data_IF_784746251103
#
_entry.id   IF_784746251103
#
_cell.length_a   1.000
_cell.length_b   1.000
_cell.length_c   1.000
_cell.angle_alpha   90.00
_cell.angle_beta   90.00
_cell.angle_gamma   90.00
#
_symmetry.space_group_name_H-M   'P 1'
#
loop_
_entity.id
_entity.type
_entity.pdbx_description
1 polymer ?
#
# COMPACT_ATOMS: atom_id res chain seq x y z
N UNK A 1 -37.73 24.54 27.80
CA UNK A 1 -36.49 25.21 26.60
C UNK A 1 -35.27 24.80 26.63
N UNK A 2 -34.55 24.46 25.77
CA UNK A 2 -34.64 23.42 24.58
C UNK A 2 -33.66 22.63 24.55
N UNK A 3 -33.26 21.38 23.72
CA UNK A 3 -32.36 20.55 23.10
C UNK A 3 -30.85 20.17 23.85
N UNK A 4 -31.01 18.41 24.11
CA UNK A 4 -29.71 18.05 24.63
C UNK A 4 -29.13 17.74 22.93
N UNK A 5 -28.04 18.23 22.60
CA UNK A 5 -27.33 17.49 21.61
C UNK A 5 -25.42 18.08 21.45
N UNK A 6 -24.87 17.81 22.61
CA UNK A 6 -23.77 17.28 22.29
C UNK A 6 -22.83 16.16 23.22
N UNK A 7 -23.46 14.97 22.14
CA UNK A 7 -22.84 13.64 22.08
C UNK A 7 -22.30 13.32 20.98
N UNK A 8 -20.80 12.74 21.30
CA UNK A 8 -20.30 12.39 20.46
C UNK A 8 -19.52 12.98 19.16
N UNK A 9 -18.24 13.56 19.60
CA UNK A 9 -16.90 13.58 18.68
C UNK A 9 -15.84 13.71 19.51
N UNK A 10 -15.68 12.73 19.99
CA UNK A 10 -14.13 12.68 20.78
C UNK A 10 -13.48 10.95 21.05
N UNK A 11 -14.25 10.00 20.45
CA UNK A 11 -13.75 8.57 20.24
C UNK A 11 -13.55 8.05 19.63
N UNK A 12 -12.46 8.10 18.53
CA UNK A 12 -11.87 6.86 17.59
C UNK A 12 -10.52 7.73 17.02
N UNK A 13 -9.89 7.43 18.45
CA UNK A 13 -8.04 7.80 17.92
C UNK A 13 -7.11 6.81 18.61
N UNK A 14 -7.89 5.71 18.80
CA UNK A 14 -7.38 4.03 19.01
C UNK A 14 -7.23 3.28 18.45
N UNK A 15 -5.73 2.89 18.19
CA UNK A 15 -5.66 1.97 17.22
C UNK A 15 -5.34 2.23 15.84
N UNK A 16 -4.49 2.74 15.53
CA UNK A 16 -3.32 2.59 14.05
C UNK A 16 -2.37 2.82 14.84
N UNK A 17 -1.61 3.29 15.75
CA UNK A 17 -0.67 1.95 16.20
C UNK A 17 0.20 0.95 15.68
N UNK A 18 0.19 1.13 14.25
CA UNK A 18 1.03 0.07 13.33
C UNK A 18 2.24 0.03 14.04
N UNK A 19 3.16 -1.32 14.66
CA UNK A 19 4.27 -1.10 14.89
C UNK A 19 5.19 -0.84 13.25
N UNK A 20 6.40 0.57 13.68
CA UNK A 20 7.20 0.67 12.00
C UNK A 20 8.08 -0.32 12.00
N UNK A 21 7.62 -2.05 12.30
CA UNK A 21 8.41 -2.72 11.84
C UNK A 21 8.25 -3.32 10.68
N UNK A 22 8.67 -2.88 9.76
CA UNK A 22 8.73 -3.55 8.56
C UNK A 22 8.44 -2.76 6.66
N UNK A 23 8.40 -1.29 7.82
CA UNK A 23 8.41 -0.13 6.23
C UNK A 23 9.54 -0.62 5.10
N UNK A 24 9.35 -1.78 4.35
CA UNK A 24 10.90 -1.81 3.71
C UNK A 24 10.76 -3.11 2.32
N UNK A 25 9.71 -4.23 2.50
CA UNK A 25 9.94 -5.10 1.67
C UNK A 25 8.55 -5.78 1.93
N UNK A 26 7.84 -5.49 1.26
CA UNK A 26 6.71 -7.09 1.21
C UNK A 26 7.41 -8.37 0.65
N UNK A 27 7.20 -9.49 1.32
CA UNK A 27 8.14 -10.47 1.42
C UNK A 27 7.56 -11.20 0.36
N UNK A 28 7.91 -10.67 -0.48
CA UNK A 28 7.17 -10.98 -2.14
C UNK A 28 7.56 -12.50 -2.72
N UNK A 29 8.80 -12.47 -2.44
CA UNK A 29 9.98 -13.74 -2.53
C UNK A 29 9.34 -14.95 -2.30
N UNK A 30 8.54 -15.02 -1.15
CA UNK A 30 7.49 -16.12 -0.36
C UNK A 30 6.39 -16.44 -1.34
N UNK A 31 6.07 -15.28 -2.06
CA UNK A 31 4.97 -15.55 -2.75
C UNK A 31 4.58 -16.24 -3.84
N UNK A 32 3.53 -17.57 -4.02
CA UNK A 32 3.57 -18.12 -5.63
C UNK A 32 3.77 -17.26 -6.81
N UNK A 33 3.46 -18.26 -7.71
CA UNK A 33 3.64 -16.90 -8.76
C UNK A 33 2.61 -16.26 -9.35
N UNK A 34 1.09 -16.24 -9.11
CA UNK A 34 0.11 -15.56 -8.92
C UNK A 34 0.43 -14.30 -7.86
N UNK A 35 0.80 -14.47 -7.13
CA UNK A 35 1.13 -13.30 -6.23
C UNK A 35 2.39 -12.56 -6.62
N UNK A 36 3.55 -13.34 -6.99
CA UNK A 36 4.07 -12.11 -7.78
C UNK A 36 3.97 -11.23 -8.81
N UNK A 37 3.17 -12.06 -9.59
CA UNK A 37 3.02 -11.35 -10.47
C UNK A 37 1.75 -10.55 -10.70
N UNK A 38 1.03 -10.24 -9.29
CA UNK A 38 0.05 -9.31 -8.88
C UNK A 38 1.11 -8.31 -8.17
N UNK A 39 1.82 -8.19 -7.45
CA UNK A 39 2.72 -7.47 -6.67
C UNK A 39 3.58 -6.49 -7.94
N UNK A 40 4.26 -7.11 -8.83
CA UNK A 40 5.07 -6.97 -10.27
C UNK A 40 4.04 -5.92 -10.78
N UNK A 41 2.72 -6.23 -11.15
CA UNK A 41 2.41 -5.57 -12.05
C UNK A 41 1.74 -4.25 -11.48
N UNK A 42 1.11 -4.63 -10.35
CA UNK A 42 0.74 -2.90 -9.55
C UNK A 42 2.17 -2.39 -9.18
N UNK A 43 3.32 -2.62 -9.10
CA UNK A 43 4.24 -2.12 -8.55
C UNK A 43 5.15 -0.91 -9.97
N UNK A 44 5.09 -1.90 -10.80
CA UNK A 44 4.77 -1.08 -12.17
C UNK A 44 4.09 0.08 -12.33
N UNK A 45 2.57 -0.01 -12.09
CA UNK A 45 1.29 0.90 -12.64
C UNK A 45 1.79 2.09 -11.52
N UNK A 46 1.79 1.44 -10.15
CA UNK A 46 1.76 3.03 -9.01
C UNK A 46 3.21 3.49 -9.16
N UNK A 47 4.34 2.81 -9.52
CA UNK A 47 5.34 3.61 -10.43
C UNK A 47 5.36 4.77 -11.03
N UNK A 48 4.43 4.79 -11.95
CA UNK A 48 3.89 5.44 -13.27
C UNK A 48 2.65 6.37 -12.74
N UNK A 49 2.31 6.12 -11.42
CA UNK A 49 1.22 7.41 -11.23
C UNK A 49 2.04 8.47 -9.95
N UNK A 50 1.60 9.79 -11.02
CA UNK A 50 2.04 10.63 -10.55
C UNK A 50 2.28 11.37 -9.31
N UNK A 51 1.33 11.08 -9.08
CA UNK A 51 0.58 11.62 -7.32
C UNK A 51 -0.37 10.66 -6.84
N UNK A 52 0.09 10.15 -5.86
CA UNK A 52 -0.96 8.69 -5.58
C UNK A 52 -2.37 9.37 -4.18
N UNK A 53 -2.50 11.13 -4.42
CA UNK A 53 -3.65 11.86 -3.54
C UNK A 53 -4.67 11.29 -4.58
N UNK A 54 -5.90 11.01 -3.39
CA UNK A 54 -7.08 10.73 -3.83
C UNK A 54 -7.79 11.72 -4.67
N UNK A 55 -7.42 12.86 -4.95
CA UNK A 55 -7.76 13.92 -5.50
C UNK A 55 -7.52 13.90 -7.42
N UNK A 56 -6.45 13.19 -7.28
CA UNK A 56 -5.45 12.91 -8.53
C UNK A 56 -6.25 11.93 -9.61
N UNK A 57 -6.71 12.60 -10.83
CA UNK A 57 -7.20 11.18 -11.57
C UNK A 57 -6.60 9.98 -11.78
N UNK A 58 -5.21 10.15 -12.03
CA UNK A 58 -4.68 8.95 -12.42
C UNK A 58 -4.49 7.97 -10.93
N UNK A 59 -3.87 8.46 -9.73
CA UNK A 59 -4.65 7.89 -8.97
C UNK A 59 -5.60 7.33 -8.27
N UNK A 60 -6.86 7.68 -8.80
CA UNK A 60 -8.35 7.57 -9.00
C UNK A 60 -8.48 6.43 -9.73
N UNK A 61 -8.18 6.35 -11.11
CA UNK A 61 -7.78 4.91 -11.73
C UNK A 61 -7.38 4.19 -11.51
N UNK A 62 -5.82 4.11 -11.23
CA UNK A 62 -5.18 3.17 -10.35
C UNK A 62 -5.42 2.81 -9.58
N UNK A 63 -6.41 3.46 -8.51
CA UNK A 63 -6.96 2.26 -7.61
C UNK A 63 -7.69 1.52 -7.82
N UNK A 64 -9.13 1.89 -8.52
CA UNK A 64 -10.22 1.44 -9.08
C UNK A 64 -9.50 0.27 -10.15
N UNK A 65 -8.47 0.12 -10.52
CA UNK A 65 -7.98 -1.01 -11.56
C UNK A 65 -7.31 -1.83 -10.28
N UNK A 66 -6.63 -0.89 -8.79
CA UNK A 66 -5.85 -2.04 -8.73
C UNK A 66 -7.46 -3.10 -7.75
N UNK A 67 -7.99 -2.56 -7.10
CA UNK A 67 -9.31 -2.48 -6.20
C UNK A 67 -10.17 -4.04 -7.22
N UNK A 68 -10.11 -3.68 -8.69
CA UNK A 68 -10.98 -4.33 -9.09
C UNK A 68 -10.66 -5.93 -9.54
N UNK A 69 -8.86 -5.62 -9.95
CA UNK A 69 -8.08 -6.71 -9.64
C UNK A 69 -7.92 -7.50 -8.83
N UNK A 70 -7.46 -7.20 -7.51
CA UNK A 70 -7.54 -7.97 -6.34
C UNK A 70 -8.84 -8.67 -6.08
N UNK A 71 -10.17 -7.80 -6.23
CA UNK A 71 -11.34 -8.92 -6.08
C UNK A 71 -11.21 -9.62 -6.62
N UNK A 72 -11.16 -10.03 -7.78
CA UNK A 72 -10.95 -11.03 -8.87
C UNK A 72 -10.06 -11.84 -8.99
N UNK A 73 -9.13 -11.48 -8.10
CA UNK A 73 -8.02 -12.62 -7.72
C UNK A 73 -8.36 -14.02 -7.07
N UNK A 74 -8.35 -14.89 -7.68
CA UNK A 74 -8.01 -16.62 -7.39
C UNK A 74 -8.01 -16.14 -5.61
N UNK A 75 -8.69 -17.37 -5.25
CA UNK A 75 -8.98 -17.71 -3.67
C UNK A 75 -7.76 -18.02 -3.11
N UNK A 76 -6.95 -19.00 -4.36
CA UNK A 76 -5.64 -19.62 -3.78
C UNK A 76 -4.68 -18.54 -3.59
N UNK A 77 -4.92 -17.57 -4.86
CA UNK A 77 -3.34 -16.27 -4.45
C UNK A 77 -4.04 -15.52 -3.43
N UNK A 78 -5.37 -15.11 -3.30
CA UNK A 78 -5.46 -14.10 -1.44
C UNK A 78 -4.59 -15.03 -0.49
N UNK A 79 -5.33 -16.42 -0.65
CA UNK A 79 -4.63 -16.96 0.42
C UNK A 79 -3.17 -17.04 0.92
N UNK A 80 -2.55 -17.40 -0.69
CA UNK A 80 -0.99 -17.07 -0.32
C UNK A 80 -0.77 -15.76 -0.24
N UNK A 81 -1.10 -14.59 -0.59
CA UNK A 81 -1.08 -13.35 -0.05
C UNK A 81 -1.58 -12.86 1.34
N UNK A 82 -2.06 -13.65 1.79
CA UNK A 82 -2.49 -13.43 3.33
C UNK A 82 -1.94 -14.00 4.68
N UNK A 83 -1.08 -15.08 3.67
CA UNK A 83 -0.18 -16.05 4.39
C UNK A 83 1.82 -15.25 4.31
N UNK A 84 1.84 -14.52 3.17
CA UNK A 84 3.18 -14.16 3.32
C UNK A 84 3.56 -12.63 3.78
N UNK A 85 2.32 -11.98 2.85
CA UNK A 85 1.68 -10.70 2.50
C UNK A 85 0.65 -9.71 3.67
N UNK A 86 0.56 -10.70 5.03
CA UNK A 86 -0.56 -10.44 5.78
C UNK A 86 -1.19 -9.20 6.01
N UNK A 87 -0.03 -8.44 6.27
CA UNK A 87 -0.41 -6.52 6.59
C UNK A 87 -1.13 -5.77 5.32
N UNK A 88 -0.32 -6.13 4.06
CA UNK A 88 -0.71 -5.42 2.84
C UNK A 88 -2.28 -6.23 2.58
N UNK A 89 -2.44 -7.15 2.98
CA UNK A 89 -3.33 -7.90 2.40
C UNK A 89 -4.66 -7.43 3.07
N UNK A 90 -4.48 -6.95 4.20
CA UNK A 90 -5.26 -6.58 5.73
C UNK A 90 -5.78 -5.43 5.04
N UNK A 91 -4.89 -4.53 4.40
CA UNK A 91 -5.63 -2.83 4.02
C UNK A 91 -6.19 -3.09 2.64
N UNK A 92 -5.70 -3.75 1.89
CA UNK A 92 -6.54 -4.37 0.73
C UNK A 92 -7.96 -4.64 0.61
N UNK A 93 -8.37 -5.83 1.79
CA UNK A 93 -9.13 -6.47 2.16
C UNK A 93 -10.27 -5.10 2.48
N UNK A 94 -9.53 -4.20 3.39
CA UNK A 94 -10.47 -2.75 4.24
C UNK A 94 -10.77 -2.47 3.48
N UNK A 95 -9.54 -2.02 2.14
CA UNK A 95 -10.53 -0.95 0.85
C UNK A 95 -11.36 -1.24 0.10
N UNK A 96 -11.27 -2.96 -0.35
CA UNK A 96 -11.90 -3.55 -1.39
C UNK A 96 -13.38 -3.06 -0.80
N UNK A 97 -13.88 -3.99 0.69
CA UNK A 97 -15.25 -3.73 1.50
C UNK A 97 -15.24 -1.99 1.32
N UNK A 98 -14.72 -1.24 1.68
CA UNK A 98 -14.92 0.07 2.34
C UNK A 98 -15.28 0.63 0.27
N UNK A 99 -14.65 0.26 -0.88
CA UNK A 99 -15.07 0.82 -1.70
C UNK A 99 -16.71 0.69 -2.04
N UNK A 100 -17.20 -0.26 -1.78
CA UNK A 100 -18.71 -0.28 -2.04
C UNK A 100 -19.32 0.53 -0.89
N UNK A 101 -18.85 1.16 -0.03
CA UNK A 101 -19.59 2.05 0.83
C UNK A 101 -19.00 3.67 0.82
N UNK A 102 -18.01 3.73 0.83
CA UNK A 102 -17.45 4.98 0.92
C UNK A 102 -15.80 4.38 0.23
N UNK A 103 -15.95 5.26 -1.38
CA UNK A 103 -14.90 5.02 -2.50
C UNK A 103 -13.80 5.80 -1.91
N UNK A 104 -13.98 6.94 -1.27
CA UNK A 104 -13.02 8.16 -0.55
C UNK A 104 -12.38 7.37 0.32
N UNK A 105 -12.94 7.14 1.25
CA UNK A 105 -12.05 6.52 2.42
C UNK A 105 -11.10 5.18 2.05
N UNK A 106 -11.81 4.66 0.92
CA UNK A 106 -10.84 3.16 0.19
C UNK A 106 -9.71 3.82 -0.19
N UNK A 107 -9.76 4.96 -1.35
CA UNK A 107 -8.74 5.86 -1.81
C UNK A 107 -7.61 6.42 -0.98
N UNK A 108 -8.64 6.74 0.12
CA UNK A 108 -7.32 7.38 1.51
C UNK A 108 -6.12 6.59 1.89
N UNK A 109 -6.91 4.96 2.22
CA UNK A 109 -6.14 4.03 2.79
C UNK A 109 -5.23 3.51 1.55
N UNK A 110 -5.73 3.52 0.24
CA UNK A 110 -4.86 3.10 -0.66
C UNK A 110 -3.50 4.16 -0.84
N UNK A 111 -4.10 5.28 -0.77
CA UNK A 111 -3.10 6.11 -0.93
C UNK A 111 -1.99 6.04 0.26
N UNK A 112 -2.06 6.28 1.21
CA UNK A 112 -1.23 5.88 2.01
C UNK A 112 -0.36 4.63 2.72
N UNK A 113 -0.98 3.31 1.82
CA UNK A 113 -0.10 2.69 1.78
C UNK A 113 0.86 2.99 0.43
N UNK A 114 0.02 3.28 -0.72
CA UNK A 114 1.45 3.24 -1.75
C UNK A 114 2.41 4.59 -2.09
N UNK A 115 2.06 5.47 -1.03
CA UNK A 115 2.92 6.75 -0.93
C UNK A 115 4.01 5.76 0.20
N UNK A 116 3.72 5.73 1.23
CA UNK A 116 4.84 5.00 1.79
C UNK A 116 5.46 3.26 1.05
N UNK A 117 4.62 2.94 0.59
CA UNK A 117 5.51 1.84 -0.41
C UNK A 117 6.63 2.38 -1.26
N UNK A 118 5.91 3.39 -2.05
CA UNK A 118 6.92 4.62 -3.08
C UNK A 118 8.00 4.73 -2.22
N UNK A 119 7.48 5.55 -1.20
CA UNK A 119 9.11 5.70 -0.34
C UNK A 119 10.08 5.08 0.24
N UNK A 120 9.11 3.74 0.51
CA UNK A 120 9.99 2.44 1.08
C UNK A 120 11.20 1.89 -0.36
N UNK A 121 10.27 1.75 -0.93
CA UNK A 121 11.24 1.35 -2.64
C UNK A 121 12.06 2.42 -2.94
N UNK A 122 11.55 3.56 -3.01
CA UNK A 122 13.22 4.64 -3.56
C UNK A 122 13.98 4.69 -2.46
N UNK A 123 13.59 4.55 -1.29
CA UNK A 123 15.02 4.80 -0.44
C UNK A 123 16.19 3.15 -0.36
N UNK A 124 15.30 2.24 -0.85
CA UNK A 124 15.99 1.09 -0.78
C UNK A 124 17.09 1.06 -2.05
N UNK A 125 16.30 1.43 -2.96
CA UNK A 125 17.16 1.97 -4.44
C UNK A 125 18.27 3.20 -3.99
N UNK A 126 18.11 3.97 -2.90
CA UNK A 126 19.08 5.65 -2.79
C UNK A 126 20.23 4.41 -2.22
N UNK A 127 19.75 3.32 -1.03
CA UNK A 127 20.85 3.21 -0.40
C UNK A 127 21.54 2.12 -1.31
N UNK A 128 20.84 1.45 -1.97
CA UNK A 128 21.69 0.58 -2.92
C UNK A 128 23.06 1.59 -3.91
N UNK A 129 22.23 2.27 -4.53
CA UNK A 129 22.97 3.12 -5.13
C UNK A 129 24.57 3.98 -4.80
N UNK A 130 23.92 4.72 -3.82
CA UNK A 130 25.10 4.59 -2.87
C UNK A 130 25.98 3.88 -2.41
N UNK A 131 25.71 2.62 -1.98
CA UNK A 131 26.56 1.38 -1.87
C UNK A 131 27.81 1.20 -2.85
N UNK A 132 26.51 1.10 -4.00
CA UNK A 132 27.63 0.79 -5.17
C UNK A 132 27.86 1.81 -5.59
N UNK A 133 27.82 3.21 -5.46
CA UNK A 133 29.08 4.52 -5.66
C UNK A 133 30.19 4.13 -4.50
N UNK A 134 29.67 4.02 -3.58
CA UNK A 134 31.04 4.05 -2.55
C UNK A 134 32.07 2.50 -2.57
N UNK A 135 31.42 1.92 -3.49
CA UNK A 135 32.03 1.07 -3.78
C UNK A 135 33.16 0.78 -5.18
N UNK A 136 32.30 1.97 -5.84
CA UNK A 136 33.35 2.78 -7.38
C UNK A 136 34.33 3.47 -6.71
N UNK A 137 34.05 4.46 -6.16
CA UNK A 137 34.89 6.01 -5.64
C UNK A 137 35.42 5.25 -4.47
N UNK A 138 35.80 4.43 -3.76
CA UNK A 138 36.08 3.46 -2.57
C UNK A 138 37.64 2.82 -3.26
N UNK A 139 37.38 2.45 -4.03
CA UNK A 139 38.64 1.58 -4.73
C UNK A 139 39.64 2.34 -5.43
N UNK A 140 40.03 3.31 -4.96
CA UNK A 140 41.62 4.42 -4.55
C UNK A 140 41.84 4.54 -3.92
N UNK A 141 42.35 3.45 -2.91
CA UNK A 141 43.94 3.28 -2.09
C UNK A 141 44.29 2.60 -1.79
#
# INVERSE_FOLDING_TARGET
>A
MWQPTLVLLLVVAACFAYPASSTGGLDVEKLGAGGKKFFMDMTKQVMGVPSLKPENLAAQAFFRNFLDKYTHLDDKVKKDMEQHVPTATKIFNQAAKKYNIDPVQAFQMLSTFFENFKKGASGNLAKQGVKMAGKLFGKGN
#
